data_IF_857514388537
#
_entry.id   IF_857514388537
#
_cell.length_a   1.000
_cell.length_b   1.000
_cell.length_c   1.000
_cell.angle_alpha   90.00
_cell.angle_beta   90.00
_cell.angle_gamma   90.00
#
_symmetry.space_group_name_H-M   'P 1'
#
loop_
_entity.id
_entity.type
_entity.pdbx_description
1 polymer ?
#
# COMPACT_ATOMS: atom_id res chain seq x y z
N UNK A 1 48.33 59.33 13.99
CA UNK A 1 48.30 59.32 15.55
C UNK A 1 46.67 59.91 15.53
N UNK A 2 45.93 58.76 15.80
CA UNK A 2 44.71 59.50 16.41
C UNK A 2 44.63 58.40 16.89
N UNK A 3 44.28 58.36 18.63
CA UNK A 3 44.57 57.52 19.40
C UNK A 3 42.63 56.82 19.82
N UNK A 4 43.18 55.25 19.56
CA UNK A 4 42.36 54.73 20.02
C UNK A 4 41.50 54.74 21.75
N UNK A 5 39.77 54.53 21.38
CA UNK A 5 39.88 54.50 22.98
C UNK A 5 38.48 53.26 23.09
N UNK A 6 39.25 52.75 24.52
CA UNK A 6 39.20 51.19 24.51
C UNK A 6 38.65 51.63 25.92
N UNK A 7 36.94 50.69 26.09
CA UNK A 7 36.71 50.68 27.84
C UNK A 7 35.85 49.08 27.19
N UNK A 8 36.11 48.04 27.37
CA UNK A 8 35.84 47.16 28.75
C UNK A 8 35.07 47.44 29.67
N UNK A 9 33.95 46.36 29.96
CA UNK A 9 33.28 45.67 30.27
C UNK A 9 32.46 46.11 31.91
N UNK A 10 31.07 45.83 31.77
CA UNK A 10 30.88 45.09 32.91
C UNK A 10 29.36 44.28 33.05
N UNK A 11 29.39 43.52 33.26
CA UNK A 11 28.53 42.43 33.87
C UNK A 11 27.24 42.97 34.63
N UNK A 12 26.23 42.10 34.26
CA UNK A 12 25.50 42.08 35.05
C UNK A 12 24.09 40.94 34.57
N UNK A 13 24.39 39.60 35.30
CA UNK A 13 23.20 38.69 35.18
C UNK A 13 21.84 38.93 35.45
N UNK A 14 20.74 39.32 34.85
CA UNK A 14 19.43 39.09 35.38
C UNK A 14 18.94 37.51 34.30
N UNK A 15 19.05 36.84 35.64
CA UNK A 15 17.76 35.84 35.30
C UNK A 15 16.36 36.31 34.95
N UNK A 16 15.62 36.46 33.91
CA UNK A 16 14.29 36.04 34.06
C UNK A 16 13.81 34.29 33.50
N UNK A 17 13.84 33.75 34.39
CA UNK A 17 12.13 32.61 33.79
C UNK A 17 11.26 33.00 33.68
N UNK A 18 10.60 33.12 32.41
CA UNK A 18 9.16 33.11 32.02
C UNK A 18 8.82 31.89 31.32
N UNK A 19 7.87 31.23 32.27
CA UNK A 19 6.67 30.44 31.89
C UNK A 19 6.57 29.48 30.10
N UNK A 20 6.25 28.73 30.91
CA UNK A 20 5.86 27.62 29.47
C UNK A 20 4.78 27.87 28.57
N UNK A 21 5.30 28.64 27.68
CA UNK A 21 4.61 28.12 26.10
C UNK A 21 3.91 27.02 26.14
N UNK A 22 2.92 26.51 26.58
CA UNK A 22 2.35 24.96 25.57
C UNK A 22 2.16 24.91 24.66
N UNK A 23 2.94 24.77 23.60
CA UNK A 23 2.68 24.84 22.04
C UNK A 23 1.34 24.12 21.99
N UNK A 24 0.81 24.27 21.15
CA UNK A 24 -0.74 24.20 20.85
C UNK A 24 -0.76 22.69 19.99
N UNK A 25 -0.09 22.64 19.36
CA UNK A 25 0.72 20.79 18.29
C UNK A 25 0.66 19.87 19.77
N UNK A 26 1.65 20.52 20.34
CA UNK A 26 1.78 19.44 21.93
C UNK A 26 0.88 18.53 22.71
N UNK A 27 -0.27 19.98 23.05
CA UNK A 27 -1.77 19.66 23.48
C UNK A 27 -2.37 18.64 22.55
N UNK A 28 -2.50 18.62 21.37
CA UNK A 28 -3.38 18.41 20.75
C UNK A 28 -2.78 16.94 20.35
N UNK A 29 -1.78 16.30 20.27
CA UNK A 29 -1.09 15.02 20.20
C UNK A 29 -0.97 14.53 21.42
N UNK A 30 -1.15 15.31 22.67
CA UNK A 30 -1.03 14.34 24.10
C UNK A 30 -2.87 14.24 24.05
N UNK A 31 -3.37 14.88 24.09
CA UNK A 31 -5.21 14.48 23.71
C UNK A 31 -5.63 13.36 23.10
N UNK A 32 -4.75 13.03 22.26
CA UNK A 32 -5.07 12.12 20.75
C UNK A 32 -4.13 10.71 21.37
N UNK A 33 -3.18 11.00 22.09
CA UNK A 33 -2.49 9.47 22.95
C UNK A 33 -3.49 9.56 24.22
N UNK A 34 -3.77 10.32 24.84
CA UNK A 34 -5.20 10.38 25.88
C UNK A 34 -6.62 9.75 26.21
N UNK A 35 -6.55 10.02 24.40
CA UNK A 35 -7.96 9.48 23.85
C UNK A 35 -8.37 8.21 24.41
N UNK A 36 -9.37 7.75 25.59
CA UNK A 36 -9.65 6.69 25.85
C UNK A 36 -9.73 5.73 24.15
N UNK A 37 -9.17 4.10 24.75
CA UNK A 37 -9.43 3.51 23.35
C UNK A 37 -11.15 3.11 23.12
N UNK A 38 -11.64 3.87 22.90
CA UNK A 38 -13.02 3.69 23.14
C UNK A 38 -13.42 3.25 21.60
N UNK A 39 -12.62 2.11 20.94
CA UNK A 39 -12.90 1.02 20.32
C UNK A 39 -12.18 -0.07 20.63
N UNK A 40 -13.04 -0.79 21.93
CA UNK A 40 -12.82 -2.05 21.84
C UNK A 40 -14.11 -2.03 21.04
N UNK A 41 -13.99 -2.60 19.92
CA UNK A 41 -15.27 -3.11 19.39
C UNK A 41 -15.44 -4.23 20.08
N UNK A 42 -16.77 -4.62 20.45
CA UNK A 42 -17.58 -5.34 21.11
C UNK A 42 -17.02 -6.70 20.73
N UNK A 43 -16.30 -7.44 21.53
CA UNK A 43 -15.72 -8.64 21.39
C UNK A 43 -17.42 -9.57 21.38
N UNK A 44 -18.05 -9.67 19.91
CA UNK A 44 -18.64 -10.89 19.56
C UNK A 44 -17.87 -12.00 19.24
N UNK A 45 -17.53 -12.45 20.27
CA UNK A 45 -16.34 -14.00 20.01
C UNK A 45 -16.76 -15.09 18.84
N UNK A 46 -16.15 -14.90 18.22
CA UNK A 46 -15.59 -16.15 17.10
C UNK A 46 -16.49 -17.33 17.38
N UNK A 47 -17.51 -17.38 17.87
CA UNK A 47 -17.62 -18.57 18.53
C UNK A 47 -18.81 -19.32 18.00
N UNK A 48 -20.04 -18.42 17.08
CA UNK A 48 -21.40 -19.44 16.67
C UNK A 48 -21.30 -19.59 15.07
N UNK A 49 -19.69 -19.65 14.34
CA UNK A 49 -19.57 -20.58 13.20
C UNK A 49 -20.00 -22.01 13.12
N UNK A 50 -19.76 -22.46 14.00
CA UNK A 50 -20.08 -24.12 13.94
C UNK A 50 -21.34 -24.61 13.52
N UNK A 51 -22.28 -24.10 13.32
CA UNK A 51 -23.43 -24.18 12.90
C UNK A 51 -23.45 -23.66 11.64
N UNK A 52 -23.71 -24.31 10.53
CA UNK A 52 -23.47 -23.33 9.20
C UNK A 52 -24.75 -22.60 9.00
N UNK A 53 -25.09 -20.96 9.72
CA UNK A 53 -25.90 -20.24 9.32
C UNK A 53 -25.41 -18.97 9.52
N UNK A 54 -24.48 -18.08 9.04
CA UNK A 54 -24.38 -16.74 9.05
C UNK A 54 -25.18 -16.15 8.06
N UNK A 55 -26.78 -15.95 8.02
CA UNK A 55 -27.52 -14.74 7.94
C UNK A 55 -26.63 -13.66 8.00
N UNK A 56 -26.12 -13.16 6.92
CA UNK A 56 -25.49 -11.63 6.37
C UNK A 56 -26.13 -10.81 6.84
N UNK A 57 -26.57 -10.23 7.79
CA UNK A 57 -27.39 -8.76 7.71
C UNK A 57 -26.99 -7.59 6.84
N UNK A 58 -28.34 -7.23 6.25
CA UNK A 58 -27.97 -6.31 5.04
C UNK A 58 -27.31 -4.55 5.40
N UNK A 59 -26.23 -4.77 5.20
CA UNK A 59 -25.74 -3.27 5.02
C UNK A 59 -26.37 -2.46 5.50
N UNK A 60 -26.97 -1.68 6.21
CA UNK A 60 -27.81 -0.14 5.90
C UNK A 60 -26.45 1.17 5.88
N UNK A 61 -27.30 1.80 4.35
CA UNK A 61 -25.73 2.94 4.54
C UNK A 61 -25.79 3.75 5.28
N UNK A 62 -26.88 3.97 5.88
CA UNK A 62 -27.22 5.05 7.31
C UNK A 62 -26.91 4.85 8.22
N UNK A 63 -26.30 3.72 8.40
CA UNK A 63 -25.96 3.31 10.18
C UNK A 63 -24.45 2.91 10.30
N UNK A 64 -23.98 3.53 10.72
CA UNK A 64 -22.56 2.80 10.72
C UNK A 64 -21.86 1.85 11.26
N UNK A 65 -23.13 1.86 12.53
CA UNK A 65 -22.78 0.24 13.64
C UNK A 65 -23.18 -0.81 12.52
N UNK A 66 -23.78 -0.84 11.63
CA UNK A 66 -23.91 -2.04 10.40
C UNK A 66 -22.47 -2.01 9.73
N UNK A 67 -21.86 -1.43 9.41
CA UNK A 67 -20.54 -1.27 8.59
C UNK A 67 -20.00 -2.38 9.14
N UNK A 68 -19.60 -3.19 7.79
CA UNK A 68 -18.58 -4.32 8.42
C UNK A 68 -16.83 -4.13 7.74
N UNK A 69 -15.81 -3.73 8.44
CA UNK A 69 -14.74 -3.25 8.45
C UNK A 69 -14.12 -4.61 6.94
N UNK A 70 -13.80 -4.11 5.84
CA UNK A 70 -13.56 -5.18 4.90
C UNK A 70 -11.79 -5.98 4.95
N UNK A 71 -11.25 -5.72 5.83
CA UNK A 71 -10.21 -6.25 6.38
C UNK A 71 -10.12 -6.88 8.00
N UNK A 72 -10.76 -8.38 8.11
CA UNK A 72 -10.25 -8.68 9.30
C UNK A 72 -9.66 -10.43 9.87
N UNK A 73 -8.89 -10.49 8.11
CA UNK A 73 -8.17 -11.63 8.19
C UNK A 73 -7.04 -11.38 7.07
N UNK A 74 -6.37 -12.44 6.71
CA UNK A 74 -5.12 -12.51 5.39
C UNK A 74 -5.58 -11.27 4.75
N UNK A 75 -4.51 -10.56 4.12
CA UNK A 75 -4.58 -10.04 3.08
C UNK A 75 -6.04 -10.83 1.96
N UNK A 76 -6.50 -9.68 1.01
CA UNK A 76 -6.99 -10.60 -0.31
C UNK A 76 -5.84 -11.12 -0.81
N UNK A 77 -6.62 -12.07 -2.14
CA UNK A 77 -5.85 -12.92 -3.05
C UNK A 77 -6.13 -12.87 -4.41
N UNK A 78 -5.53 -12.04 -5.51
CA UNK A 78 -4.45 -12.08 -5.63
C UNK A 78 -4.17 -10.20 -4.59
N UNK A 79 -2.88 -9.68 -4.00
CA UNK A 79 -2.11 -8.14 -3.33
C UNK A 79 -1.02 -8.15 -3.97
N UNK A 80 -1.12 -6.80 -4.65
CA UNK A 80 -0.11 -5.95 -4.64
C UNK A 80 0.61 -5.04 -3.93
N UNK A 81 1.98 -5.07 -3.31
CA UNK A 81 2.51 -4.35 -2.33
C UNK A 81 4.05 -3.66 -3.43
N UNK A 82 3.61 -2.13 -3.20
CA UNK A 82 4.43 -1.03 -4.09
C UNK A 82 5.35 -0.48 -2.79
N UNK A 83 6.41 -1.03 -2.21
CA UNK A 83 7.10 -0.28 -1.42
C UNK A 83 8.16 0.91 -2.07
N UNK A 84 7.94 2.31 -1.50
CA UNK A 84 8.79 3.61 -1.91
C UNK A 84 9.64 4.09 -1.62
N UNK A 85 10.74 4.75 -1.52
CA UNK A 85 11.27 5.48 -0.54
C UNK A 85 10.56 7.28 -0.40
N UNK A 86 9.25 7.44 0.60
CA UNK A 86 9.49 8.50 0.53
C UNK A 86 10.17 9.60 0.36
N UNK A 87 11.50 9.60 1.21
CA UNK A 87 12.39 10.39 0.89
C UNK A 87 12.96 11.15 -0.40
N UNK A 88 12.52 10.71 -1.39
CA UNK A 88 12.51 10.41 -3.11
C UNK A 88 11.15 11.07 -4.04
N UNK A 89 10.80 11.42 -2.66
CA UNK A 89 9.58 12.01 -3.59
C UNK A 89 8.85 11.14 -4.62
N UNK A 90 8.95 9.77 -4.40
CA UNK A 90 8.51 8.55 -5.21
C UNK A 90 6.85 8.28 -4.84
N UNK A 91 5.96 8.82 -4.54
CA UNK A 91 4.79 8.76 -4.10
C UNK A 91 3.91 8.60 -5.48
N UNK A 92 3.85 9.84 -6.43
CA UNK A 92 3.29 10.14 -7.27
C UNK A 92 3.90 9.15 -8.61
N UNK A 93 4.93 8.02 -8.41
CA UNK A 93 5.21 7.34 -9.44
C UNK A 93 4.65 5.96 -8.93
N UNK A 94 4.35 5.27 -7.62
CA UNK A 94 3.58 4.61 -6.84
C UNK A 94 2.63 4.83 -6.73
N UNK A 95 1.98 5.47 -6.88
CA UNK A 95 0.41 5.82 -7.21
C UNK A 95 -0.16 5.76 -8.76
N UNK A 96 1.15 6.24 -9.42
CA UNK A 96 0.33 6.01 -10.87
C UNK A 96 0.98 4.68 -11.23
N UNK A 97 1.32 4.11 -10.67
CA UNK A 97 1.98 2.19 -11.14
C UNK A 97 0.45 1.56 -10.49
N UNK A 98 0.04 1.85 -9.41
CA UNK A 98 -0.98 1.42 -8.63
C UNK A 98 -2.41 1.68 -9.50
N UNK A 99 -2.96 2.66 -9.89
CA UNK A 99 -3.60 3.25 -10.73
C UNK A 99 -3.79 2.35 -11.99
N UNK A 100 -2.53 2.34 -12.83
CA UNK A 100 -2.53 1.96 -13.99
C UNK A 100 -3.09 0.53 -13.72
N UNK A 101 -2.36 0.09 -12.85
CA UNK A 101 -2.40 -1.55 -12.61
C UNK A 101 -4.12 -1.80 -12.47
N UNK A 102 -4.52 -1.18 -11.40
CA UNK A 102 -6.14 -1.18 -11.09
C UNK A 102 -7.18 -1.26 -12.51
N UNK A 103 -6.64 -0.13 -13.23
CA UNK A 103 -7.47 0.01 -14.46
C UNK A 103 -7.35 -1.76 -15.61
N UNK A 104 -6.16 -2.22 -15.30
CA UNK A 104 -6.10 -3.24 -16.47
C UNK A 104 -6.70 -4.17 -15.69
N UNK A 105 -6.23 -4.31 -14.48
CA UNK A 105 -6.55 -5.74 -13.61
C UNK A 105 -7.65 -5.76 -12.87
N UNK A 106 -9.31 -5.18 -13.50
CA UNK A 106 -10.42 -5.06 -12.75
C UNK A 106 -11.04 -6.40 -12.34
N UNK A 107 -11.22 -6.30 -11.08
CA UNK A 107 -12.29 -7.34 -10.51
C UNK A 107 -13.79 -6.95 -11.74
N UNK A 108 -14.08 -8.14 -11.93
CA UNK A 108 -15.44 -8.36 -12.03
C UNK A 108 -16.68 -7.57 -11.42
N UNK A 109 -17.71 -6.75 -12.11
CA UNK A 109 -18.84 -6.53 -11.20
C UNK A 109 -19.93 -7.01 -10.55
N UNK A 110 -20.13 -8.05 -11.39
CA UNK A 110 -21.12 -9.06 -10.73
C UNK A 110 -20.67 -10.41 -10.31
N UNK A 111 -21.70 -11.04 -9.58
CA UNK A 111 -21.67 -12.38 -9.20
C UNK A 111 -21.77 -13.10 -10.05
N UNK A 112 -22.77 -12.81 -11.11
CA UNK A 112 -23.05 -13.58 -12.32
C UNK A 112 -21.57 -13.61 -12.66
N UNK A 113 -21.35 -14.92 -12.97
CA UNK A 113 -19.88 -15.32 -14.01
C UNK A 113 -20.11 -14.88 -15.29
N UNK A 114 -20.92 -14.01 -16.14
CA UNK A 114 -21.37 -13.95 -17.35
C UNK A 114 -20.89 -12.77 -18.10
N UNK A 115 -20.46 -11.81 -17.29
CA UNK A 115 -19.79 -10.82 -17.72
C UNK A 115 -18.10 -11.32 -18.07
N UNK A 116 -17.87 -11.05 -19.00
CA UNK A 116 -16.25 -11.75 -19.69
C UNK A 116 -15.72 -10.85 -19.11
N UNK A 117 -14.57 -11.35 -18.49
CA UNK A 117 -14.02 -10.87 -17.78
C UNK A 117 -13.07 -9.31 -18.48
N UNK A 118 -12.51 -8.61 -18.13
CA UNK A 118 -11.55 -7.17 -18.54
C UNK A 118 -10.83 -7.61 -19.81
N UNK A 119 -11.75 -6.92 -20.90
CA UNK A 119 -10.64 -7.75 -22.06
C UNK A 119 -9.11 -7.20 -22.18
N UNK A 120 -9.29 -6.00 -20.98
CA UNK A 120 -7.74 -5.51 -21.40
C UNK A 120 -6.51 -6.22 -20.47
N UNK A 121 -7.11 -7.16 -19.50
CA UNK A 121 -6.67 -8.26 -18.81
C UNK A 121 -6.41 -9.65 -19.20
N UNK A 122 -7.59 -10.39 -20.04
CA UNK A 122 -7.55 -11.46 -20.12
C UNK A 122 -8.60 -12.05 -19.33
N UNK A 123 -8.56 -11.38 -18.13
CA UNK A 123 -9.41 -12.47 -17.15
C UNK A 123 -8.75 -12.21 -15.44
N UNK A 124 -6.83 -11.62 -15.57
CA UNK A 124 -6.45 -11.64 -14.43
C UNK A 124 -7.46 -10.02 -13.55
N UNK A 125 -7.16 -10.51 -12.21
CA UNK A 125 -8.12 -9.33 -11.74
C UNK A 125 -7.35 -9.44 -10.24
N UNK A 126 -6.80 -8.24 -9.65
CA UNK A 126 -5.94 -7.63 -8.21
C UNK A 126 -7.31 -7.38 -7.29
N UNK A 127 -7.25 -7.86 -6.27
CA UNK A 127 -8.36 -7.64 -5.12
C UNK A 127 -7.53 -6.19 -4.31
N UNK A 128 -6.06 -6.35 -4.40
CA UNK A 128 -5.96 -4.97 -3.63
C UNK A 128 -4.47 -4.62 -3.87
N UNK A 129 -4.23 -3.34 -4.07
CA UNK A 129 -2.94 -2.73 -3.83
C UNK A 129 -2.18 -1.85 -2.92
N UNK A 130 -0.99 -2.18 -2.31
CA UNK A 130 -1.20 -1.31 -1.00
C UNK A 130 0.25 -0.74 -1.28
N UNK A 131 0.25 0.38 -1.22
CA UNK A 131 1.46 1.30 -0.83
C UNK A 131 2.26 1.80 0.55
N UNK A 132 3.54 1.34 0.76
CA UNK A 132 4.17 1.29 1.59
C UNK A 132 5.37 2.10 1.38
N UNK A 133 5.43 3.21 1.94
CA UNK A 133 6.26 4.28 2.50
C UNK A 133 7.63 3.93 3.50
N UNK A 134 8.55 4.46 2.85
CA UNK A 134 9.89 3.49 3.59
C UNK A 134 10.91 5.04 3.74
N UNK A 135 10.57 5.36 4.74
CA UNK A 135 11.43 6.51 5.33
C UNK A 135 12.86 6.25 5.75
N UNK A 136 12.94 4.82 6.26
CA UNK A 136 14.60 4.66 6.83
C UNK A 136 15.54 4.96 5.95
N UNK A 137 16.83 5.36 6.37
CA UNK A 137 17.86 5.86 5.73
C UNK A 137 18.51 4.42 4.52
N UNK A 138 18.53 3.33 5.03
CA UNK A 138 18.99 2.23 4.60
C UNK A 138 17.57 1.61 3.45
N UNK A 139 16.78 2.59 3.39
CA UNK A 139 15.58 1.90 1.89
C UNK A 139 16.07 2.96 1.14
N UNK A 140 16.70 4.12 1.51
CA UNK A 140 16.75 4.95 0.29
C UNK A 140 16.87 4.58 -0.97
N UNK A 141 16.60 5.06 -2.07
CA UNK A 141 16.36 4.55 -3.63
C UNK A 141 15.46 3.38 -3.44
N UNK A 142 14.83 2.61 -2.36
CA UNK A 142 13.97 1.52 -2.60
C UNK A 142 12.80 2.09 -3.66
N UNK A 143 12.44 1.13 -4.49
CA UNK A 143 11.15 1.19 -5.45
C UNK A 143 11.09 -0.24 -5.54
N UNK A 144 10.22 -1.17 -5.47
CA UNK A 144 9.70 -2.73 -5.12
C UNK A 144 8.24 -2.95 -5.40
N UNK A 145 7.83 -3.88 -6.55
CA UNK A 145 6.77 -4.28 -6.51
C UNK A 145 6.73 -6.03 -5.73
N UNK A 146 6.04 -6.16 -5.14
CA UNK A 146 5.48 -7.51 -5.07
C UNK A 146 4.52 -7.82 -5.13
N UNK A 147 3.76 -8.88 -4.76
CA UNK A 147 3.13 -9.87 -5.50
C UNK A 147 3.15 -10.46 -3.80
N UNK A 148 1.68 -11.00 -2.90
CA UNK A 148 0.97 -11.69 -1.94
C UNK A 148 -0.20 -12.85 -2.56
N UNK A 149 0.38 -13.74 -2.64
CA UNK A 149 -0.65 -14.90 -2.66
C UNK A 149 -1.29 -15.60 -1.27
N UNK A 150 -2.27 -15.70 -1.47
CA UNK A 150 -2.77 -16.92 0.12
C UNK A 150 -1.75 -18.04 0.16
N UNK A 151 -1.08 -18.56 0.85
CA UNK A 151 -0.31 -19.47 1.42
C UNK A 151 0.78 -19.81 0.78
N UNK A 152 1.30 -18.25 -0.23
CA UNK A 152 2.56 -18.52 -0.82
C UNK A 152 3.71 -17.37 0.03
N UNK A 153 4.66 -17.93 -0.05
CA UNK A 153 5.79 -16.81 0.34
C UNK A 153 5.80 -15.50 -0.80
N UNK A 154 5.78 -14.32 -0.37
CA UNK A 154 5.72 -12.63 -1.70
C UNK A 154 7.31 -13.41 -2.61
N UNK A 155 6.37 -13.09 -3.59
CA UNK A 155 7.16 -12.92 -4.75
C UNK A 155 7.49 -11.28 -5.06
N UNK A 156 8.71 -11.35 -5.36
CA UNK A 156 9.28 -9.61 -6.05
C UNK A 156 9.52 -9.99 -7.69
N UNK A 157 8.16 -9.03 -7.56
CA UNK A 157 8.18 -9.09 -9.36
C UNK A 157 8.56 -7.58 -9.75
N UNK A 158 9.19 -6.68 -9.14
CA UNK A 158 10.42 -5.92 -9.64
C UNK A 158 10.98 -5.19 -8.40
N UNK A 159 12.53 -4.52 -8.33
CA UNK A 159 13.59 -3.95 -7.51
C UNK A 159 13.61 -3.17 -8.58
N UNK A 160 14.09 -1.73 -8.66
CA UNK A 160 14.69 -0.86 -9.56
C UNK A 160 16.34 -0.73 -8.97
N UNK A 161 16.74 -1.16 -8.14
CA UNK A 161 18.53 -1.17 -7.58
C UNK A 161 18.74 -2.57 -8.24
N UNK A 162 17.63 -3.84 -8.75
CA UNK A 162 18.26 -4.95 -9.37
C UNK A 162 17.98 -4.96 -10.85
N UNK A 163 16.89 -3.87 -11.58
CA UNK A 163 17.15 -3.42 -12.92
C UNK A 163 17.40 -2.15 -13.36
N UNK A 164 17.75 -1.28 -12.43
CA UNK A 164 18.69 -0.45 -12.65
C UNK A 164 17.63 0.78 -12.72
N UNK A 165 16.54 0.35 -13.42
CA UNK A 165 15.13 1.45 -13.63
C UNK A 165 13.99 1.41 -12.96
N UNK A 166 13.23 2.20 -13.70
CA UNK A 166 11.66 1.76 -12.63
C UNK A 166 10.82 0.95 -13.84
N UNK A 167 9.56 0.12 -13.32
CA UNK A 167 9.35 -0.42 -14.11
C UNK A 167 8.37 0.54 -15.15
N UNK A 168 8.62 -0.09 -16.37
CA UNK A 168 8.40 0.11 -17.55
C UNK A 168 6.47 -0.41 -17.54
N UNK A 169 5.64 0.27 -18.05
CA UNK A 169 4.54 -0.25 -17.43
C UNK A 169 3.96 -1.74 -18.43
N UNK A 170 4.45 -1.57 -19.83
CA UNK A 170 4.58 -2.42 -20.37
C UNK A 170 4.76 -3.62 -19.35
N UNK A 171 6.43 -3.59 -19.35
CA UNK A 171 6.80 -4.97 -18.98
C UNK A 171 6.14 -5.43 -17.51
N UNK A 172 6.02 -4.34 -16.50
CA UNK A 172 5.46 -4.98 -15.18
C UNK A 172 3.76 -5.22 -15.48
N UNK A 173 2.95 -4.82 -16.84
CA UNK A 173 1.64 -5.47 -16.11
C UNK A 173 1.71 -6.87 -17.12
N UNK A 174 2.52 -7.34 -18.11
CA UNK A 174 3.22 -8.56 -18.64
C UNK A 174 3.87 -9.56 -17.27
N UNK A 175 4.59 -8.97 -16.16
CA UNK A 175 5.45 -10.08 -15.28
C UNK A 175 3.80 -10.36 -14.19
N UNK A 176 3.08 -9.49 -13.84
CA UNK A 176 1.80 -9.27 -12.98
C UNK A 176 1.40 -10.48 -13.37
N UNK A 177 0.85 -10.31 -14.63
CA UNK A 177 -0.08 -11.13 -15.54
C UNK A 177 0.10 -12.24 -15.82
N UNK A 178 1.71 -12.93 -15.87
CA UNK A 178 2.15 -14.11 -15.86
C UNK A 178 1.83 -14.63 -14.47
N UNK A 179 2.10 -14.00 -13.25
CA UNK A 179 1.94 -14.46 -11.76
C UNK A 179 0.38 -14.56 -11.17
N UNK A 180 -0.07 -13.74 -11.99
CA UNK A 180 -1.45 -13.94 -11.55
C UNK A 180 -2.68 -14.94 -12.46
N UNK A 181 -2.78 -15.24 -13.52
CA UNK A 181 -3.38 -15.44 -14.59
C UNK A 181 -2.77 -16.20 -15.61
N UNK A 182 -1.59 -17.04 -15.59
CA UNK A 182 -0.56 -17.62 -16.76
C UNK A 182 -1.83 -18.32 -17.76
N UNK A 183 -1.40 -17.57 -18.86
CA UNK A 183 -2.14 -18.29 -20.18
C UNK A 183 -2.94 -17.51 -20.52
N UNK A 184 -3.56 -16.27 -19.54
CA UNK A 184 -4.53 -15.07 -20.43
C UNK A 184 -3.70 -13.44 -21.41
N UNK A 185 -4.17 -13.38 -22.33
CA UNK A 185 -3.35 -12.57 -23.23
C UNK A 185 -4.62 -11.17 -22.53
N UNK A 186 -3.03 -10.43 -22.23
CA UNK A 186 -3.19 -8.55 -22.30
C UNK A 186 -3.05 -8.26 -24.00
N UNK A 187 -4.09 -8.45 -25.17
CA UNK A 187 -3.85 -7.76 -26.23
C UNK A 187 -2.75 -7.25 -26.54
N UNK A 188 -2.43 -6.23 -27.17
CA UNK A 188 -1.70 -5.66 -27.95
C UNK A 188 -0.33 -5.44 -26.42
N UNK A 189 -0.55 -5.24 -25.07
CA UNK A 189 0.31 -5.38 -24.02
C UNK A 189 1.74 -6.83 -24.20
N UNK A 190 0.47 -8.07 -24.93
CA UNK A 190 1.61 -8.79 -25.26
C UNK A 190 2.65 -8.85 -26.42
N UNK A 191 3.47 -9.48 -26.10
CA UNK A 191 4.18 -9.89 -27.24
C UNK A 191 4.14 -11.33 -27.50
N UNK A 192 4.33 -11.66 -28.74
CA UNK A 192 4.21 -13.40 -29.16
C UNK A 192 5.63 -14.27 -28.56
N UNK A 193 5.34 -14.62 -27.24
CA UNK A 193 6.42 -15.47 -26.98
C UNK A 193 5.97 -17.01 -27.51
N UNK A 194 7.01 -17.06 -27.61
CA UNK A 194 6.89 -18.33 -28.57
C UNK A 194 6.72 -19.17 -27.48
N UNK A 195 6.07 -20.30 -27.97
CA UNK A 195 5.71 -21.45 -26.92
C UNK A 195 6.55 -22.06 -26.40
N UNK A 196 6.56 -22.54 -25.17
CA UNK A 196 7.74 -23.56 -24.83
C UNK A 196 7.48 -24.93 -25.51
N UNK A 197 9.05 -25.35 -25.69
CA UNK A 197 8.85 -26.83 -26.96
C UNK A 197 8.48 -27.64 -25.82
N UNK A 198 7.29 -28.60 -27.16
CA UNK A 198 6.42 -29.70 -26.36
C UNK A 198 7.80 -30.59 -26.17
N UNK A 199 7.65 -31.57 -24.69
CA UNK A 199 8.12 -32.52 -24.46
C UNK A 199 7.63 -33.86 -24.92
N UNK A 200 7.63 -33.95 -25.97
CA UNK A 200 7.09 -34.96 -27.23
C UNK A 200 7.57 -36.47 -26.00
N UNK A 201 7.03 -36.91 -25.11
CA UNK A 201 7.02 -38.16 -24.67
C UNK A 201 6.53 -39.20 -26.00
N UNK A 202 7.77 -39.91 -25.75
CA UNK A 202 8.64 -41.24 -26.46
C UNK A 202 9.21 -42.43 -25.55
#
# INVERSE_FOLDING_TARGET
>A
MKPELTAQEQTTASGQQNAGGQDPNQAAADAYRQAPAAAAAASRTAQDCETGQCVAEEEDPMKPETFTAPLRGPLPDPTIVIEFCDRCRWLHRATWVQTELFLTFQKPHDDSQSVAPSKASGGAHIEGIMLLPQTAKQTAGRFRVWLYRNSAAPTLLWDRKVKGAFPELKELKQIVRDHVAPGQSLGHSDKHAKPPPSKDVS
#
